data_IF_354646197241
#
_entry.id   IF_354646197241
#
_cell.length_a   1.000
_cell.length_b   1.000
_cell.length_c   1.000
_cell.angle_alpha   90.00
_cell.angle_beta   90.00
_cell.angle_gamma   90.00
#
_symmetry.space_group_name_H-M   'P 1'
#
loop_
_entity.id
_entity.type
_entity.pdbx_description
1 polymer ?
#
# COMPACT_ATOMS: atom_id res chain seq x y z
N UNK A 1 -18.70 -24.55 -56.25
CA UNK A 1 -17.78 -24.93 -55.52
C UNK A 1 -16.77 -23.46 -55.03
N UNK A 2 -17.52 -22.70 -53.87
CA UNK A 2 -16.79 -21.85 -53.92
C UNK A 2 -16.20 -21.67 -52.86
N UNK A 3 -15.00 -21.02 -53.44
CA UNK A 3 -13.60 -21.23 -52.20
C UNK A 3 -14.12 -19.72 -51.18
N UNK A 4 -14.20 -19.82 -49.65
CA UNK A 4 -14.23 -18.94 -49.06
C UNK A 4 -12.84 -18.32 -48.55
N UNK A 5 -12.26 -17.46 -49.01
CA UNK A 5 -10.91 -17.30 -48.93
C UNK A 5 -10.32 -16.41 -48.42
N UNK A 6 -11.46 -15.83 -47.62
CA UNK A 6 -11.67 -14.36 -46.72
C UNK A 6 -11.15 -14.62 -45.43
N UNK A 7 -11.37 -16.06 -44.75
CA UNK A 7 -11.61 -16.51 -43.04
C UNK A 7 -9.70 -15.66 -42.70
N UNK A 8 -8.90 -16.07 -43.01
CA UNK A 8 -7.62 -15.88 -42.70
C UNK A 8 -6.93 -14.63 -42.05
N UNK A 9 -7.33 -13.55 -43.28
CA UNK A 9 -7.51 -11.78 -43.18
C UNK A 9 -7.69 -11.37 -41.51
N UNK A 10 -8.78 -12.03 -41.01
CA UNK A 10 -9.40 -11.64 -40.20
C UNK A 10 -8.94 -11.90 -38.49
N UNK A 11 -7.74 -13.06 -38.79
CA UNK A 11 -7.21 -13.41 -37.70
C UNK A 11 -6.20 -13.13 -37.52
N UNK A 12 -5.50 -12.43 -38.28
CA UNK A 12 -4.02 -11.83 -38.34
C UNK A 12 -4.54 -10.03 -37.45
N UNK A 13 -5.44 -9.36 -37.55
CA UNK A 13 -6.17 -8.49 -37.44
C UNK A 13 -6.93 -7.82 -36.37
N UNK A 14 -7.58 -9.31 -36.05
CA UNK A 14 -7.24 -10.05 -34.56
C UNK A 14 -6.64 -9.47 -33.53
N UNK A 15 -5.84 -10.74 -34.11
CA UNK A 15 -4.19 -10.64 -33.04
C UNK A 15 -3.45 -9.37 -32.80
N UNK A 16 -3.56 -8.54 -33.99
CA UNK A 16 -2.65 -7.21 -33.61
C UNK A 16 -3.28 -6.20 -33.24
N UNK A 17 -4.85 -6.33 -33.16
CA UNK A 17 -5.67 -5.21 -32.46
C UNK A 17 -5.39 -5.74 -30.63
N UNK A 18 -5.45 -6.99 -30.27
CA UNK A 18 -5.01 -7.44 -29.18
C UNK A 18 -3.93 -7.35 -28.60
N UNK A 19 -2.83 -7.44 -29.31
CA UNK A 19 -1.79 -6.79 -29.25
C UNK A 19 -1.25 -5.59 -28.95
N UNK A 20 -1.92 -4.66 -29.92
CA UNK A 20 -1.93 -3.07 -29.52
C UNK A 20 -2.75 -2.75 -28.44
N UNK A 21 -3.69 -3.75 -28.19
CA UNK A 21 -4.62 -3.26 -26.82
C UNK A 21 -3.82 -3.86 -25.52
N UNK A 22 -3.07 -4.67 -25.80
CA UNK A 22 -2.23 -5.22 -24.41
C UNK A 22 -1.15 -4.96 -24.42
N UNK A 23 -0.03 -3.99 -25.67
CA UNK A 23 0.55 -2.71 -25.29
C UNK A 23 0.28 -2.22 -24.44
N UNK A 24 0.51 -1.71 -23.24
CA UNK A 24 -0.05 -0.94 -22.36
C UNK A 24 0.54 0.51 -22.27
N UNK A 25 0.34 1.64 -23.12
CA UNK A 25 1.45 2.61 -22.83
C UNK A 25 2.27 2.68 -21.54
N UNK A 26 3.25 2.64 -21.59
CA UNK A 26 4.49 2.91 -20.61
C UNK A 26 4.48 4.64 -20.01
N UNK A 27 3.69 4.25 -18.69
CA UNK A 27 3.43 5.86 -18.42
C UNK A 27 5.51 6.45 -18.48
N UNK A 28 5.81 7.37 -18.81
CA UNK A 28 6.63 8.19 -18.57
C UNK A 28 6.85 8.75 -17.14
N UNK A 29 7.87 7.84 -16.43
CA UNK A 29 8.18 8.29 -15.44
C UNK A 29 8.58 9.27 -15.19
N UNK A 30 8.33 10.95 -14.35
CA UNK A 30 8.59 12.28 -13.55
C UNK A 30 10.11 11.71 -13.48
N UNK A 31 10.89 12.58 -13.83
CA UNK A 31 12.42 12.67 -13.58
C UNK A 31 12.95 13.56 -12.60
N UNK A 32 11.95 14.44 -11.75
CA UNK A 32 12.00 15.28 -10.97
C UNK A 32 11.24 14.38 -9.33
N UNK A 33 10.35 13.52 -9.53
CA UNK A 33 9.72 12.71 -8.40
C UNK A 33 10.12 11.17 -8.31
N UNK A 34 10.72 10.71 -6.50
CA UNK A 34 10.22 9.61 -6.71
C UNK A 34 9.08 8.75 -5.47
N UNK A 35 7.96 8.20 -5.85
CA UNK A 35 7.30 7.21 -5.55
C UNK A 35 7.71 6.34 -5.05
N UNK A 36 7.28 5.94 -3.45
CA UNK A 36 7.59 4.57 -2.81
C UNK A 36 6.10 4.67 -2.41
N UNK A 37 6.06 2.83 -1.73
CA UNK A 37 5.07 2.20 -1.41
C UNK A 37 5.13 1.84 -0.19
N UNK A 38 4.55 1.74 0.74
CA UNK A 38 4.78 1.58 2.40
C UNK A 38 3.76 0.54 3.15
N UNK A 39 3.88 -0.25 2.98
CA UNK A 39 2.74 -1.43 3.80
C UNK A 39 3.18 -1.32 5.21
N UNK A 40 2.10 -1.62 5.89
CA UNK A 40 2.09 -1.69 7.72
C UNK A 40 2.50 0.01 8.03
N UNK A 41 1.97 1.51 7.18
CA UNK A 41 2.51 2.58 7.35
C UNK A 41 2.69 3.03 9.05
N UNK A 42 4.06 3.71 9.07
CA UNK A 42 4.39 4.02 11.06
C UNK A 42 3.60 4.75 11.54
N UNK A 43 2.70 4.60 12.36
CA UNK A 43 2.01 5.39 13.20
C UNK A 43 0.65 5.83 12.97
N UNK A 44 0.07 5.27 11.88
CA UNK A 44 -0.98 5.37 11.49
C UNK A 44 -2.30 3.89 11.65
N UNK A 45 -3.50 4.76 11.69
CA UNK A 45 -4.57 3.17 12.12
C UNK A 45 -4.60 2.37 10.91
N UNK A 46 -4.33 0.90 11.71
CA UNK A 46 -4.23 0.00 10.69
C UNK A 46 -5.49 -0.51 10.33
N UNK A 47 -6.86 0.25 10.65
CA UNK A 47 -7.81 0.27 9.43
C UNK A 47 -7.72 1.56 8.04
N UNK A 48 -7.59 1.14 7.29
CA UNK A 48 -7.65 2.31 6.20
C UNK A 48 -8.43 3.28 5.96
N UNK A 49 -9.92 2.80 6.32
CA UNK A 49 -11.05 3.86 6.33
C UNK A 49 -10.99 4.75 7.45
N UNK A 50 -10.20 4.23 8.69
CA UNK A 50 -10.28 5.13 9.95
C UNK A 50 -8.85 6.30 9.67
N UNK A 51 -8.26 6.07 8.96
CA UNK A 51 -7.28 6.83 8.59
C UNK A 51 -7.27 8.16 8.69
N UNK A 52 -6.79 9.30 9.24
CA UNK A 52 -7.30 10.92 9.37
C UNK A 52 -5.38 11.32 9.08
N UNK A 53 -5.74 12.45 9.64
CA UNK A 53 -4.80 13.82 9.38
C UNK A 53 -3.45 13.63 10.81
N UNK A 54 -4.25 12.82 11.74
CA UNK A 54 -3.47 12.68 12.75
C UNK A 54 -2.21 11.70 12.51
N UNK A 55 -2.74 10.62 11.30
CA UNK A 55 -1.72 9.75 10.89
C UNK A 55 -0.69 10.07 10.25
N UNK A 56 -1.49 10.74 9.30
CA UNK A 56 -0.70 11.33 8.27
C UNK A 56 0.45 12.73 8.58
N UNK A 57 -0.01 12.84 9.59
CA UNK A 57 0.98 13.62 10.12
C UNK A 57 2.10 12.84 10.81
N UNK A 58 1.80 12.09 11.56
CA UNK A 58 2.92 10.94 12.40
C UNK A 58 4.01 10.06 11.35
N UNK A 59 3.34 9.85 9.75
CA UNK A 59 3.46 9.14 9.21
C UNK A 59 4.40 10.25 8.14
N UNK A 60 4.53 11.40 8.58
CA UNK A 60 5.35 12.63 7.16
C UNK A 60 6.20 13.00 8.53
N UNK A 61 5.79 12.99 9.43
CA UNK A 61 7.43 13.08 10.84
C UNK A 61 8.31 11.72 10.78
N UNK A 62 7.85 10.55 10.52
CA UNK A 62 8.78 9.86 10.37
C UNK A 62 9.86 9.66 9.10
N UNK A 63 9.04 9.64 8.03
CA UNK A 63 10.01 10.02 6.83
C UNK A 63 10.75 11.19 6.78
N UNK A 64 10.21 12.30 7.16
CA UNK A 64 11.11 13.90 7.52
C UNK A 64 12.43 13.46 8.71
N UNK A 65 12.28 12.83 9.11
CA UNK A 65 13.16 12.23 10.23
C UNK A 65 14.19 11.60 9.65
N UNK A 66 13.98 10.03 8.51
CA UNK A 66 14.72 9.35 7.95
C UNK A 66 15.40 10.20 7.59
N UNK A 67 15.21 11.14 6.48
CA UNK A 67 15.68 12.00 5.34
C UNK A 67 17.09 13.19 6.24
N UNK A 68 16.56 13.68 7.33
CA UNK A 68 17.40 14.63 8.40
C UNK A 68 16.59 15.99 7.67
N UNK A 69 15.45 16.04 6.90
CA UNK A 69 15.30 17.35 6.51
C UNK A 69 14.00 17.44 6.98
N UNK A 70 13.26 18.74 6.90
CA UNK A 70 11.98 19.24 7.05
C UNK A 70 11.17 19.44 5.24
N UNK A 71 10.22 19.15 5.25
CA UNK A 71 9.08 19.45 4.10
C UNK A 71 9.81 17.60 2.91
N UNK A 72 9.81 16.98 2.94
CA UNK A 72 10.63 16.07 2.58
C UNK A 72 9.39 15.54 1.84
N UNK A 73 7.94 15.72 2.13
CA UNK A 73 7.05 14.69 1.09
C UNK A 73 6.35 15.98 0.38
N UNK A 74 6.12 15.20 -0.91
CA UNK A 74 5.13 16.09 -1.91
C UNK A 74 3.49 15.84 -1.64
N UNK A 75 3.26 14.69 -1.31
CA UNK A 75 1.98 13.80 -1.20
C UNK A 75 2.01 12.62 -0.97
N UNK A 76 0.94 12.47 -0.25
CA UNK A 76 0.57 11.20 0.80
C UNK A 76 -0.85 10.47 -0.36
N UNK A 77 -0.91 9.08 -1.09
CA UNK A 77 -1.75 8.66 -1.60
C UNK A 77 -2.04 7.23 -1.20
N UNK A 78 -3.47 7.26 -0.54
CA UNK A 78 -4.38 6.60 0.17
C UNK A 78 -5.51 6.19 -0.30
N UNK A 79 -6.27 4.87 -0.44
CA UNK A 79 -7.60 4.42 -0.28
C UNK A 79 -7.89 3.78 1.17
N UNK A 80 -9.58 3.84 1.02
CA UNK A 80 -10.05 3.35 1.84
C UNK A 80 -10.28 2.11 2.13
N UNK A 81 -9.63 1.20 1.52
CA UNK A 81 -9.58 -0.31 1.09
C UNK A 81 -8.06 -1.19 0.87
N UNK A 82 -7.07 -0.40 1.28
CA UNK A 82 -5.87 -0.91 0.75
C UNK A 82 -4.99 -0.41 2.27
N UNK A 83 -4.26 -1.34 2.94
CA UNK A 83 -3.41 -1.24 3.71
C UNK A 83 -2.24 -0.46 3.17
N UNK A 84 -1.43 -0.09 2.64
CA UNK A 84 -0.55 0.10 2.06
C UNK A 84 -1.11 2.16 1.38
N UNK A 85 0.23 2.74 1.65
CA UNK A 85 0.31 3.86 1.01
C UNK A 85 1.08 3.90 0.20
N UNK A 86 0.76 5.23 -1.03
CA UNK A 86 2.04 5.63 -2.01
C UNK A 86 2.78 7.22 -1.70
N UNK A 87 3.62 7.36 -1.27
CA UNK A 87 4.18 8.82 -1.08
C UNK A 87 4.97 8.99 -2.44
N UNK A 88 5.09 10.36 -2.09
CA UNK A 88 5.62 10.83 -3.54
C UNK A 88 6.63 11.65 -2.48
N UNK A 89 7.77 11.73 -3.10
CA UNK A 89 9.00 12.47 -2.00
C UNK A 89 9.67 13.75 -2.94
N UNK A 90 10.35 14.70 -2.13
CA UNK A 90 10.81 15.84 -3.37
C UNK A 90 12.21 15.44 -4.17
N UNK A 91 12.14 15.97 -5.05
CA UNK A 91 13.39 15.88 -6.06
C UNK A 91 14.44 15.96 -5.52
N UNK A 92 15.75 15.17 -6.06
CA UNK A 92 17.04 15.43 -5.21
C UNK A 92 17.06 14.73 -3.98
N UNK A 93 16.52 14.02 -3.44
CA UNK A 93 16.14 12.99 -2.43
C UNK A 93 16.61 11.35 -2.53
N UNK A 94 17.46 10.89 -2.11
CA UNK A 94 18.19 9.57 -2.14
C UNK A 94 17.04 8.85 -1.95
N UNK A 95 15.93 7.77 -2.67
CA UNK A 95 14.33 6.80 -2.14
C UNK A 95 15.69 5.62 -1.48
N UNK A 96 16.70 5.62 -1.98
CA UNK A 96 17.75 3.91 -1.23
C UNK A 96 17.60 4.41 0.08
N UNK A 97 17.79 5.57 0.54
CA UNK A 97 17.95 5.49 2.56
C UNK A 97 16.73 4.68 2.62
N UNK A 98 15.43 5.06 2.51
CA UNK A 98 14.14 4.16 3.03
C UNK A 98 13.69 2.79 2.35
N UNK A 99 14.19 2.19 1.81
CA UNK A 99 14.12 0.94 0.78
C UNK A 99 14.32 -0.12 2.22
N UNK A 100 13.25 -0.95 2.69
CA UNK A 100 13.15 -1.98 2.98
C UNK A 100 12.38 -2.14 4.19
N UNK A 101 12.80 -3.13 5.00
CA UNK A 101 12.04 -3.50 6.45
C UNK A 101 12.60 -2.39 7.77
N UNK A 102 11.39 -1.70 8.34
CA UNK A 102 11.81 -0.52 9.09
C UNK A 102 11.16 -0.98 10.59
N UNK A 103 12.15 -1.69 11.54
CA UNK A 103 11.66 -2.78 12.77
C UNK A 103 11.18 -1.49 13.76
N UNK A 104 9.83 -1.45 14.28
CA UNK A 104 9.48 -0.27 15.47
C UNK A 104 10.49 0.07 16.28
N UNK A 105 10.71 -1.42 17.23
CA UNK A 105 11.73 -1.42 18.13
C UNK A 105 13.10 -1.12 17.80
N UNK A 106 13.70 -0.92 16.62
CA UNK A 106 14.36 -0.50 16.53
C UNK A 106 15.24 0.55 16.37
N UNK A 107 13.60 1.77 15.87
CA UNK A 107 14.09 3.17 14.69
C UNK A 107 13.33 3.69 16.06
N UNK A 108 12.74 3.36 17.36
CA UNK A 108 12.10 3.96 18.16
C UNK A 108 12.28 4.34 19.56
N UNK A 109 13.23 5.26 20.07
CA UNK A 109 14.05 4.64 21.40
C UNK A 109 13.26 4.82 22.61
N UNK A 110 12.03 4.38 22.77
CA UNK A 110 11.19 4.02 23.50
C UNK A 110 10.47 2.45 23.80
N UNK A 111 11.33 1.76 22.12
CA UNK A 111 10.61 0.62 22.05
C UNK A 111 9.01 0.19 21.59
N UNK A 112 9.17 -0.49 21.05
CA UNK A 112 7.79 -1.41 20.44
C UNK A 112 6.89 -2.84 21.66
N UNK A 113 5.75 -2.53 21.79
CA UNK A 113 5.19 -3.95 22.65
C UNK A 113 5.13 -5.15 21.62
N UNK A 114 5.16 -4.83 20.68
CA UNK A 114 5.26 -6.35 19.18
C UNK A 114 6.94 -5.87 18.69
N UNK A 115 7.79 -6.98 18.92
CA UNK A 115 8.40 -7.04 18.28
C UNK A 115 8.69 -7.12 16.92
N UNK A 116 7.74 -7.71 16.18
CA UNK A 116 7.29 -8.35 15.06
C UNK A 116 6.96 -6.82 13.74
N UNK A 117 6.79 -5.66 14.41
CA UNK A 117 5.47 -4.47 14.20
C UNK A 117 6.70 -3.84 13.45
N UNK A 118 6.85 -3.21 11.99
CA UNK A 118 7.37 -2.47 10.69
C UNK A 118 6.94 -2.32 9.67
N UNK A 119 7.44 -1.15 9.25
CA UNK A 119 6.90 -0.77 8.11
C UNK A 119 7.89 -1.09 6.73
N UNK A 120 7.31 -2.03 5.77
CA UNK A 120 8.06 -2.25 4.73
C UNK A 120 8.01 -1.02 3.56
N UNK A 121 8.80 -0.71 2.59
CA UNK A 121 8.57 0.49 1.68
C UNK A 121 9.83 -0.42 0.78
N UNK A 122 8.80 0.18 -0.35
CA UNK A 122 9.92 -0.66 -2.12
C UNK A 122 9.25 0.18 -2.76
N UNK A 123 9.83 0.74 -4.15
CA UNK A 123 10.19 1.78 -5.21
C UNK A 123 8.14 1.34 -5.71
N UNK A 124 8.16 2.73 -5.86
CA UNK A 124 6.36 2.45 -6.72
C UNK A 124 6.78 2.54 -8.27
N UNK A 125 6.36 1.08 -8.96
CA UNK A 125 6.44 0.73 -10.35
C UNK A 125 5.24 2.23 -11.05
N UNK A 126 6.21 2.96 -11.07
CA UNK A 126 5.45 4.01 -11.54
C UNK A 126 5.29 3.47 -13.66
N UNK A 127 5.88 3.15 -14.35
CA UNK A 127 6.40 2.84 -15.71
C UNK A 127 5.16 1.87 -15.99
N UNK A 128 4.57 1.27 -14.83
CA UNK A 128 3.38 0.34 -15.31
C UNK A 128 2.24 0.76 -14.89
N UNK A 129 2.30 1.68 -13.41
CA UNK A 129 0.78 1.81 -13.15
C UNK A 129 0.62 3.59 -13.23
N UNK A 130 1.24 3.99 -13.33
CA UNK A 130 0.72 5.74 -13.96
C UNK A 130 1.39 6.57 -12.51
N UNK A 131 0.85 7.61 -12.74
CA UNK A 131 0.45 8.35 -11.49
C UNK A 131 -0.81 8.37 -10.67
N UNK A 132 -0.26 8.10 -9.12
CA UNK A 132 -1.96 7.50 -8.42
C UNK A 132 -2.98 8.21 -8.49
N UNK A 133 -2.93 9.18 -8.37
CA UNK A 133 -4.22 10.01 -8.76
C UNK A 133 -5.34 9.96 -9.25
N UNK A 134 -4.18 9.49 -10.51
CA UNK A 134 -5.62 8.78 -11.77
C UNK A 134 -6.15 7.50 -11.38
N UNK A 135 -5.69 6.59 -10.40
CA UNK A 135 -5.81 5.61 -10.26
C UNK A 135 -6.50 5.44 -9.19
N UNK A 136 -7.68 6.30 -8.35
CA UNK A 136 -8.93 6.31 -7.16
C UNK A 136 -8.09 6.73 -6.11
N UNK A 137 -7.00 6.96 -6.07
CA UNK A 137 -6.18 7.17 -4.83
C UNK A 137 -6.44 8.39 -4.07
N UNK A 138 -6.89 8.91 -3.07
CA UNK A 138 -6.72 10.13 -2.91
C UNK A 138 -5.59 10.88 -2.31
N UNK A 139 -5.18 11.51 -3.17
CA UNK A 139 -4.42 12.36 -2.43
C UNK A 139 -4.45 13.39 -1.17
N UNK A 140 -3.24 13.16 -0.52
CA UNK A 140 -3.14 14.30 1.01
C UNK A 140 -1.99 15.00 0.32
N UNK A 141 -2.04 16.63 0.37
CA UNK A 141 -0.74 17.00 0.49
C UNK A 141 -0.27 16.92 1.85
N UNK A 142 1.20 17.00 1.79
CA UNK A 142 1.90 16.36 2.90
C UNK A 142 1.88 17.27 4.05
N UNK A 143 1.59 17.03 5.47
CA UNK A 143 1.83 18.69 5.96
C UNK A 143 3.13 18.29 6.65
N UNK A 144 4.04 19.58 6.95
CA UNK A 144 5.14 19.67 7.78
C UNK A 144 5.03 19.11 9.36
N UNK A 145 5.34 18.18 9.41
CA UNK A 145 5.04 17.66 10.70
C UNK A 145 6.77 17.27 11.37
N UNK A 146 7.31 18.01 12.23
CA UNK A 146 8.37 17.96 12.91
C UNK A 146 7.91 16.58 13.88
N UNK A 147 8.71 15.58 13.73
CA UNK A 147 8.83 14.46 15.21
C UNK A 147 9.26 14.95 16.13
N UNK A 148 8.50 14.76 16.84
CA UNK A 148 8.95 15.20 18.59
C UNK A 148 10.46 14.74 18.94
N UNK A 149 10.93 15.61 19.74
CA UNK A 149 12.52 15.44 19.91
C UNK A 149 12.41 14.04 20.68
N UNK A 150 13.61 13.66 20.28
CA UNK A 150 14.28 12.08 21.04
C UNK A 150 12.62 11.03 21.24
N UNK A 151 11.97 10.58 20.31
CA UNK A 151 10.98 9.94 19.91
C UNK A 151 11.25 8.46 18.68
N UNK A 152 12.40 8.98 17.96
CA UNK A 152 13.36 8.30 16.97
C UNK A 152 14.78 8.36 17.38
N UNK A 153 15.40 6.97 17.00
CA UNK A 153 17.06 6.77 17.33
C UNK A 153 17.85 7.92 16.55
N UNK A 154 18.89 8.49 17.11
CA UNK A 154 19.60 8.58 16.24
C UNK A 154 20.98 7.95 16.66
N UNK A 155 22.16 7.58 15.68
CA UNK A 155 21.86 7.57 14.77
C UNK A 155 20.29 6.84 14.09
N UNK A 156 19.76 7.19 12.85
CA UNK A 156 18.66 6.48 12.65
C UNK A 156 18.74 5.04 11.87
N UNK A 157 18.69 3.47 12.37
CA UNK A 157 19.37 2.71 11.98
C UNK A 157 19.16 2.07 10.48
N UNK A 158 19.65 1.51 10.16
CA UNK A 158 19.68 0.94 8.69
C UNK A 158 18.53 0.21 8.46
N UNK A 159 17.68 0.48 7.27
CA UNK A 159 16.81 -1.00 6.68
C UNK A 159 17.20 -1.79 6.19
N UNK A 160 16.30 -3.25 6.78
CA UNK A 160 16.85 -4.58 6.67
C UNK A 160 16.22 -5.06 5.46
N UNK A 161 16.66 -5.90 4.45
CA UNK A 161 16.03 -6.55 3.43
C UNK A 161 14.38 -7.21 3.65
N UNK A 162 13.43 -6.74 2.77
CA UNK A 162 12.12 -7.18 3.32
C UNK A 162 11.69 -7.75 1.69
N UNK A 163 11.22 -9.38 2.13
CA UNK A 163 10.16 -9.77 0.99
C UNK A 163 9.39 -8.94 0.08
N UNK A 164 8.49 -8.61 -0.69
CA UNK A 164 7.97 -8.18 -1.73
C UNK A 164 6.74 -9.02 -1.43
N UNK A 165 5.22 -8.13 -0.75
CA UNK A 165 4.09 -9.14 -0.96
C UNK A 165 3.75 -9.39 -1.99
N UNK A 166 2.90 -10.74 -1.94
CA UNK A 166 2.25 -10.91 -3.42
C UNK A 166 1.56 -10.44 -3.45
N UNK A 167 0.24 -9.87 -2.89
CA UNK A 167 -0.46 -8.55 -3.69
C UNK A 167 -0.01 -7.07 -4.16
N UNK A 168 1.29 -7.07 -3.41
CA UNK A 168 1.89 -5.77 -4.20
C UNK A 168 2.75 -6.35 -5.84
N UNK A 169 2.85 -6.93 -6.34
CA UNK A 169 3.94 -7.81 -6.98
C UNK A 169 3.49 -7.10 -8.66
N UNK A 170 2.34 -6.54 -8.70
CA UNK A 170 2.18 -5.54 -9.76
C UNK A 170 2.48 -4.29 -9.41
N UNK A 171 2.20 -3.57 -8.24
CA UNK A 171 2.05 -2.45 -7.83
C UNK A 171 3.62 -1.43 -7.76
N UNK A 172 5.01 -2.44 -7.06
CA UNK A 172 6.40 -2.19 -6.75
C UNK A 172 7.12 -2.69 -7.46
N UNK A 173 8.45 -2.57 -7.22
CA UNK A 173 9.53 -2.93 -8.02
C UNK A 173 10.25 -3.64 -6.66
N UNK A 174 10.81 -5.41 -6.81
CA UNK A 174 11.86 -5.82 -6.08
C UNK A 174 12.97 -5.02 -5.38
N UNK A 175 12.99 -5.12 -3.82
CA UNK A 175 14.15 -4.54 -3.40
C UNK A 175 15.37 -5.18 -4.00
N UNK A 176 16.24 -3.74 -4.30
CA UNK A 176 18.24 -4.51 -4.45
C UNK A 176 18.36 -5.47 -3.28
N UNK A 177 19.24 -6.68 -4.56
CA UNK A 177 20.16 -7.81 -3.41
C UNK A 177 21.28 -7.08 -2.23
N UNK A 178 21.06 -5.59 -2.67
CA UNK A 178 22.54 -5.26 -1.64
C UNK A 178 22.18 -4.78 -0.48
N UNK A 179 21.14 -4.78 -0.13
CA UNK A 179 20.45 -4.48 1.16
C UNK A 179 20.43 -5.84 2.10
N UNK A 180 21.29 -5.14 3.47
CA UNK A 180 21.55 -6.24 4.34
C UNK A 180 20.24 -7.28 4.81
N UNK A 181 20.28 -8.33 4.19
CA UNK A 181 19.46 -9.15 4.64
C UNK A 181 19.59 -9.65 6.27
N UNK A 182 18.26 -9.85 7.02
CA UNK A 182 17.81 -10.01 8.25
C UNK A 182 19.09 -11.71 8.54
N UNK A 183 20.10 -12.08 9.19
CA UNK A 183 20.16 -13.14 9.48
C UNK A 183 19.33 -14.19 9.92
N UNK A 184 19.24 -15.47 9.26
CA UNK A 184 18.15 -16.19 9.66
C UNK A 184 18.39 -16.23 11.26
N UNK A 185 17.45 -16.27 11.95
CA UNK A 185 17.21 -16.86 13.72
C UNK A 185 18.25 -18.12 13.68
N UNK A 186 19.07 -17.71 14.44
CA UNK A 186 19.97 -19.29 14.62
C UNK A 186 19.48 -20.63 15.08
N UNK A 187 19.56 -20.85 14.52
CA UNK A 187 18.68 -22.80 14.83
C UNK A 187 18.90 -22.87 16.40
N UNK A 188 19.38 -22.13 16.96
CA UNK A 188 19.45 -22.81 18.61
C UNK A 188 19.17 -22.27 20.03
N UNK A 189 18.14 -20.92 20.19
CA UNK A 189 18.12 -20.62 20.44
C UNK A 189 16.61 -21.12 21.75
N UNK A 190 16.27 -22.25 21.14
CA UNK A 190 14.50 -22.78 21.88
C UNK A 190 14.57 -24.19 21.80
N UNK A 191 15.66 -24.11 23.12
CA UNK A 191 15.65 -25.16 24.10
C UNK A 191 16.03 -24.94 25.69
N UNK A 192 14.97 -24.28 26.16
CA UNK A 192 15.14 -24.33 27.87
C UNK A 192 14.45 -23.46 28.39
N UNK A 193 13.24 -23.37 28.08
CA UNK A 193 11.96 -22.46 28.49
C UNK A 193 11.14 -23.40 28.63
N UNK A 194 11.36 -24.63 29.69
CA UNK A 194 10.43 -25.53 30.57
C UNK A 194 10.43 -25.81 31.37
N UNK A 195 9.69 -25.61 31.90
CA UNK A 195 9.45 -25.73 33.92
C UNK A 195 9.81 -24.56 34.82
N UNK A 196 9.14 -23.69 35.20
CA UNK A 196 9.12 -23.30 36.91
C UNK A 196 8.23 -22.36 36.60
N UNK A 197 7.04 -21.86 37.31
CA UNK A 197 5.94 -22.58 38.08
C UNK A 197 4.68 -21.85 38.18
N UNK A 198 3.81 -22.27 38.84
CA UNK A 198 2.73 -21.47 39.68
C UNK A 198 1.65 -20.43 38.60
N UNK A 199 0.16 -21.06 38.17
CA UNK A 199 -0.73 -20.92 38.50
C UNK A 199 -0.74 -20.22 40.21
N UNK A 200 -1.09 -18.36 39.30
CA UNK A 200 -1.36 -17.53 40.08
C UNK A 200 -2.99 -17.00 39.70
N UNK A 201 -3.96 -17.46 40.38
CA UNK A 201 -5.06 -17.12 40.39
C UNK A 201 -5.67 -15.96 40.52
N UNK A 202 -5.13 -14.70 39.54
CA UNK A 202 -5.86 -13.46 39.61
C UNK A 202 -7.02 -13.08 39.62
N UNK A 203 -8.15 -13.41 40.48
CA UNK A 203 -9.04 -12.76 41.36
C UNK A 203 -9.80 -11.53 40.07
N UNK A 204 -10.80 -11.65 39.19
CA UNK A 204 -11.55 -10.88 38.00
C UNK A 204 -11.97 -9.77 39.23
N UNK A 205 -11.22 -8.85 39.19
CA UNK A 205 -12.13 -7.66 40.18
C UNK A 205 -13.25 -6.59 39.33
N UNK A 206 -13.98 -6.94 39.32
CA UNK A 206 -15.11 -6.07 38.67
C UNK A 206 -14.60 -4.54 39.26
N UNK A 207 -14.05 -3.68 38.41
CA UNK A 207 -14.59 -2.48 38.45
C UNK A 207 -15.30 -2.19 37.32
N UNK A 208 -16.40 -1.52 38.78
CA UNK A 208 -17.68 -0.90 38.47
C UNK A 208 -16.85 0.39 37.96
N UNK A 209 -16.77 0.86 36.47
CA UNK A 209 -16.63 2.30 36.22
C UNK A 209 -18.13 3.22 36.44
N UNK A 210 -18.18 3.69 37.75
CA UNK A 210 -19.41 4.46 38.04
C UNK A 210 -19.03 5.91 36.64
N UNK A 211 -20.25 5.93 35.86
CA UNK A 211 -20.27 7.20 35.09
C UNK A 211 -21.07 8.03 36.24
N UNK A 212 -19.93 9.26 36.35
CA UNK A 212 -20.47 10.49 36.66
C UNK A 212 -20.40 11.64 35.81
N UNK A 213 -21.88 11.79 35.49
CA UNK A 213 -21.98 12.96 34.64
C UNK A 213 -22.21 14.32 35.15
N UNK A 214 -20.47 15.34 35.16
CA UNK A 214 -21.03 17.20 34.92
C UNK A 214 -19.49 17.20 34.34
N UNK A 215 -20.22 17.98 33.34
CA UNK A 215 -19.73 19.40 33.18
C UNK A 215 -20.41 19.87 31.39
N UNK A 216 -21.15 20.21 31.17
CA UNK A 216 -21.02 21.01 30.03
C UNK A 216 -20.87 22.29 29.66
N UNK A 217 -19.71 22.65 29.82
CA UNK A 217 -19.41 24.25 29.48
C UNK A 217 -19.37 24.22 27.75
N UNK A 218 -20.44 24.84 27.55
CA UNK A 218 -20.72 25.53 26.35
C UNK A 218 -19.67 27.10 25.71
N UNK A 219 -18.78 27.01 25.68
CA UNK A 219 -18.03 28.40 25.32
C UNK A 219 -18.16 28.03 23.75
N UNK A 220 -19.12 29.42 23.16
CA UNK A 220 -19.60 29.21 21.66
C UNK A 220 -18.20 30.20 21.10
N UNK A 221 -17.28 29.60 20.35
CA UNK A 221 -16.40 30.36 19.25
C UNK A 221 -16.96 31.65 18.46
N UNK A 222 -16.51 32.68 18.31
CA UNK A 222 -17.05 33.92 17.23
C UNK A 222 -16.95 33.09 16.13
N UNK A 223 -18.09 33.30 15.51
CA UNK A 223 -18.52 33.31 13.67
C UNK A 223 -17.96 33.85 12.91
N UNK A 224 -17.05 33.40 12.05
CA UNK A 224 -15.53 34.29 11.40
C UNK A 224 -16.63 33.96 9.94
N UNK A 225 -17.28 34.70 9.03
CA UNK A 225 -18.11 34.53 8.21
C UNK A 225 -17.09 34.65 6.82
N UNK A 226 -16.25 33.03 6.76
CA UNK A 226 -15.33 32.96 5.46
C UNK A 226 -16.46 32.65 4.35
N UNK A 227 -16.20 33.90 3.46
CA UNK A 227 -16.99 33.63 1.72
C UNK A 227 -16.65 32.23 0.84
N UNK A 228 -17.76 31.95 0.60
CA UNK A 228 -17.71 30.73 -0.16
C UNK A 228 -16.79 30.63 -1.63
N UNK A 229 -15.43 30.35 -1.50
CA UNK A 229 -14.94 30.00 -2.83
C UNK A 229 -15.55 29.35 -3.75
N UNK A 230 -15.73 29.66 -5.03
CA UNK A 230 -16.26 28.94 -6.07
C UNK A 230 -15.55 27.29 -6.32
N UNK A 231 -16.36 26.24 -5.88
CA UNK A 231 -16.23 25.03 -6.31
C UNK A 231 -16.05 24.98 -7.88
N UNK A 232 -15.32 24.54 -8.05
CA UNK A 232 -15.20 24.16 -9.76
C UNK A 232 -15.01 22.34 -9.65
N UNK A 233 -16.39 22.27 -9.82
CA UNK A 233 -16.62 21.20 -10.12
C UNK A 233 -15.74 20.60 -11.76
N UNK A 234 -15.00 19.76 -11.59
CA UNK A 234 -14.29 18.84 -12.62
C UNK A 234 -15.33 17.99 -12.66
N UNK A 235 -16.68 17.41 -13.35
CA UNK A 235 -16.61 16.25 -13.86
C UNK A 235 -16.34 15.50 -14.92
N UNK A 236 -14.91 14.90 -14.34
CA UNK A 236 -14.76 13.91 -15.01
C UNK A 236 -15.54 12.59 -15.52
N UNK A 237 -15.85 12.26 -16.48
CA UNK A 237 -16.46 11.01 -16.84
C UNK A 237 -16.06 9.50 -16.16
N UNK A 238 -16.82 8.61 -15.57
CA UNK A 238 -16.79 7.44 -14.64
C UNK A 238 -16.45 6.56 -16.14
N UNK A 239 -14.81 6.28 -16.03
CA UNK A 239 -14.98 5.09 -16.68
C UNK A 239 -15.25 4.02 -16.90
N UNK A 240 -16.70 3.26 -17.86
CA UNK A 240 -16.99 2.71 -17.70
C UNK A 240 -15.95 1.77 -18.38
N UNK A 241 -16.20 0.54 -18.88
CA UNK A 241 -15.67 -0.44 -19.22
C UNK A 241 -16.46 -0.70 -20.44
N UNK A 242 -16.25 -0.21 -21.19
CA UNK A 242 -17.03 -0.10 -22.72
C UNK A 242 -18.06 -2.10 -22.61
N UNK A 243 -19.03 -2.15 -23.16
CA UNK A 243 -20.19 -2.87 -22.99
C UNK A 243 -19.39 -3.88 -23.50
N UNK A 244 -18.86 -3.61 -24.75
CA UNK A 244 -17.96 -4.19 -25.94
C UNK A 244 -16.94 -5.35 -25.21
N UNK A 245 -15.97 -4.98 -24.40
CA UNK A 245 -15.63 -5.61 -23.12
C UNK A 245 -15.71 -6.50 -22.83
N UNK A 246 -17.03 -6.37 -22.21
CA UNK A 246 -18.12 -7.36 -21.06
C UNK A 246 -18.59 -8.53 -22.36
N UNK A 247 -19.02 -8.14 -23.19
CA UNK A 247 -19.42 -9.11 -24.18
C UNK A 247 -18.36 -10.28 -24.65
N UNK A 248 -17.66 -9.08 -25.25
CA UNK A 248 -16.30 -10.35 -25.67
C UNK A 248 -15.54 -11.40 -24.49
N UNK A 249 -15.19 -10.75 -22.82
CA UNK A 249 -15.55 -12.23 -21.87
C UNK A 249 -16.30 -13.06 -21.78
N UNK A 250 -17.73 -12.98 -22.38
CA UNK A 250 -18.78 -13.97 -21.93
C UNK A 250 -18.50 -14.62 -23.19
N UNK A 251 -18.09 -13.92 -24.60
CA UNK A 251 -17.83 -15.23 -25.59
C UNK A 251 -16.56 -16.56 -25.16
N UNK A 252 -16.04 -15.35 -24.86
CA UNK A 252 -14.59 -16.75 -24.68
C UNK A 252 -15.11 -17.54 -23.51
N UNK A 253 -15.62 -17.53 -22.25
CA UNK A 253 -15.99 -18.43 -21.57
C UNK A 253 -17.21 -19.25 -21.73
N UNK A 254 -17.88 -19.47 -23.00
CA UNK A 254 -19.36 -19.77 -23.80
C UNK A 254 -18.48 -21.08 -24.29
N UNK A 255 -16.97 -21.70 -24.77
CA UNK A 255 -17.28 -22.85 -25.58
C UNK A 255 -15.51 -23.63 -25.14
N UNK A 256 -16.01 -24.63 -24.30
CA UNK A 256 -15.45 -25.92 -24.03
C UNK A 256 -16.11 -26.99 -23.31
N UNK A 257 -17.45 -27.23 -23.29
CA UNK A 257 -18.23 -28.16 -23.26
C UNK A 257 -19.42 -29.58 -24.45
N UNK A 258 -18.72 -29.70 -25.07
CA UNK A 258 -19.35 -30.55 -25.65
C UNK A 258 -18.21 -31.32 -26.75
N UNK A 259 -17.75 -32.72 -25.99
CA UNK A 259 -16.81 -33.49 -26.91
C UNK A 259 -16.68 -34.93 -25.90
N UNK A 260 -17.50 -35.60 -25.54
CA UNK A 260 -17.41 -36.67 -24.97
C UNK A 260 -16.75 -38.02 -25.92
N UNK A 261 -15.52 -38.07 -25.38
CA UNK A 261 -15.37 -39.93 -26.46
C UNK A 261 -15.14 -40.80 -25.22
N UNK A 262 -16.45 -41.68 -25.66
CA UNK A 262 -16.27 -43.24 -25.09
C UNK A 262 -14.81 -43.97 -25.12
N UNK A 263 -14.71 -44.12 -24.03
CA UNK A 263 -13.27 -45.62 -23.84
C UNK A 263 -13.81 -46.65 -24.56
N UNK A 264 -13.98 -47.56 -24.67
CA UNK A 264 -14.65 -49.14 -24.35
C UNK A 264 -13.27 -49.79 -23.97
N UNK A 265 -13.93 -50.72 -22.69
CA UNK A 265 -12.87 -51.77 -22.14
C UNK A 265 -12.79 -52.57 -22.87
N UNK A 266 -11.23 -52.94 -22.64
CA UNK A 266 -10.73 -54.14 -23.03
C UNK A 266 -10.87 -55.02 -21.49
N UNK A 267 -11.56 -56.09 -22.08
CA UNK A 267 -11.24 -56.90 -21.08
C UNK A 267 -10.46 -58.40 -21.55
N UNK A 268 -9.41 -58.54 -20.31
CA UNK A 268 -8.87 -59.76 -20.44
C UNK A 268 -8.87 -60.64 -19.17
#
# INVERSE_FOLDING_TARGET
MGKNKNRGFDLAKRQEKILKKMAQPLYKRPTDSAYLVITEPFGMNPSPAARGTVDLNRLSSWISWVFRQGSVLEAVYTMSTRDEVIIKILEGLDPALMLGKHRYYNILNRGWSDPDAASCVFEYDYQANGDPSAHNWREHVALDAAAPPGHFRNPYPAPTWASRPSQLAGLVHSLPDSLPRTPPPSPGANSNLTQRGEHVERKLGLFSREHDETNKTSVKPPFVKVEPTASIKSEEPAYEPDQALRDEIARLSGSDTQGGRFFPAISM
#
